data_IF_440535596668
#
_entry.id   IF_440535596668
#
_cell.length_a   1.000
_cell.length_b   1.000
_cell.length_c   1.000
_cell.angle_alpha   90.00
_cell.angle_beta   90.00
_cell.angle_gamma   90.00
#
_symmetry.space_group_name_H-M   'P 1'
#
loop_
_entity.id
_entity.type
_entity.pdbx_description
1 polymer ?
#
# COMPACT_ATOMS: atom_id res chain seq x y z
N UNK A 1 28.58 10.21 -58.12
CA UNK A 1 29.38 10.05 -56.71
C UNK A 1 28.49 10.90 -55.78
N UNK A 2 28.10 11.84 -55.82
CA UNK A 2 27.25 12.71 -54.84
C UNK A 2 26.41 12.34 -54.27
N UNK A 3 25.47 11.51 -55.12
CA UNK A 3 24.25 11.04 -54.94
C UNK A 3 24.01 10.28 -53.66
N UNK A 4 25.01 9.39 -53.93
CA UNK A 4 25.48 8.23 -52.86
C UNK A 4 25.68 8.82 -51.72
N UNK A 5 26.51 9.82 -51.62
CA UNK A 5 26.53 10.59 -50.18
C UNK A 5 25.32 10.94 -49.44
N UNK A 6 24.11 11.61 -50.35
CA UNK A 6 23.47 12.36 -50.02
C UNK A 6 22.23 11.37 -49.65
N UNK A 7 21.82 10.24 -50.59
CA UNK A 7 21.30 8.92 -49.72
C UNK A 7 21.97 8.87 -48.75
N UNK A 8 23.21 8.38 -48.19
CA UNK A 8 24.01 8.11 -47.16
C UNK A 8 23.92 8.69 -45.72
N UNK A 9 23.68 9.92 -45.81
CA UNK A 9 23.56 11.16 -44.66
C UNK A 9 22.05 11.00 -44.73
N UNK A 10 21.10 10.84 -45.71
CA UNK A 10 19.34 10.86 -45.33
C UNK A 10 18.98 9.78 -44.27
N UNK A 11 19.93 8.57 -44.91
CA UNK A 11 19.48 7.28 -44.27
C UNK A 11 19.82 7.23 -42.77
N UNK A 12 20.92 7.73 -42.56
CA UNK A 12 21.71 7.80 -41.22
C UNK A 12 21.00 9.05 -40.52
N UNK A 13 20.35 9.81 -40.87
CA UNK A 13 19.82 10.89 -39.95
C UNK A 13 18.55 10.08 -39.84
N UNK A 14 17.61 9.30 -40.16
CA UNK A 14 16.62 8.96 -40.47
C UNK A 14 16.37 7.87 -39.55
N UNK A 15 17.19 6.94 -39.66
CA UNK A 15 17.59 5.82 -38.52
C UNK A 15 17.91 6.56 -37.22
N UNK A 16 18.51 7.13 -37.09
CA UNK A 16 19.27 7.61 -35.77
C UNK A 16 17.91 9.00 -35.06
N UNK A 17 17.08 9.18 -35.77
CA UNK A 17 15.50 9.73 -35.38
C UNK A 17 14.66 8.83 -34.80
N UNK A 18 14.75 7.90 -35.38
CA UNK A 18 13.81 6.81 -35.23
C UNK A 18 14.23 5.57 -34.05
N UNK A 19 15.19 5.54 -33.75
CA UNK A 19 15.94 4.59 -32.52
C UNK A 19 15.57 5.73 -31.35
N UNK A 20 15.84 7.12 -31.53
CA UNK A 20 15.68 8.34 -30.51
C UNK A 20 14.18 8.02 -30.28
N UNK A 21 13.27 7.90 -30.95
CA UNK A 21 11.48 8.30 -30.47
C UNK A 21 11.49 6.43 -30.02
N UNK A 22 12.25 5.51 -30.34
CA UNK A 22 11.71 4.38 -29.83
C UNK A 22 12.20 4.68 -28.88
N UNK A 23 13.38 4.83 -28.34
CA UNK A 23 14.15 5.03 -26.59
C UNK A 23 12.84 5.64 -26.09
N UNK A 24 12.51 6.98 -26.53
CA UNK A 24 11.56 7.71 -25.66
C UNK A 24 10.23 7.31 -25.17
N UNK A 25 9.66 6.88 -26.39
CA UNK A 25 8.12 5.96 -26.01
C UNK A 25 8.82 5.01 -24.91
N UNK A 26 9.77 3.73 -25.33
CA UNK A 26 9.57 2.78 -24.65
C UNK A 26 9.73 3.37 -22.91
N UNK A 27 10.72 4.50 -23.02
CA UNK A 27 10.78 5.01 -21.44
C UNK A 27 9.91 5.77 -20.90
N UNK A 28 8.52 6.25 -22.07
CA UNK A 28 7.38 6.94 -21.35
C UNK A 28 6.24 6.33 -21.24
N UNK A 29 6.57 4.66 -21.71
CA UNK A 29 5.61 3.39 -21.51
C UNK A 29 5.96 2.78 -20.37
N UNK A 30 7.08 2.50 -19.99
CA UNK A 30 8.05 2.30 -18.89
C UNK A 30 7.18 2.84 -17.62
N UNK A 31 7.56 4.26 -17.09
CA UNK A 31 6.59 5.22 -16.04
C UNK A 31 5.57 5.04 -16.57
N UNK A 32 4.73 4.97 -17.85
CA UNK A 32 3.37 4.69 -16.91
C UNK A 32 2.98 3.14 -16.67
N UNK A 33 3.68 2.53 -17.07
CA UNK A 33 3.24 1.47 -16.67
C UNK A 33 3.70 1.05 -15.08
N UNK A 34 4.62 1.68 -14.39
CA UNK A 34 5.21 1.66 -13.23
C UNK A 34 4.10 2.47 -12.32
N UNK A 35 4.14 3.57 -12.72
CA UNK A 35 2.64 4.49 -11.96
C UNK A 35 1.21 3.28 -11.91
N UNK A 36 0.70 3.21 -12.99
CA UNK A 36 -0.30 2.11 -12.90
C UNK A 36 0.00 0.82 -12.40
N UNK A 37 1.15 0.29 -11.75
CA UNK A 37 1.45 -1.03 -10.88
C UNK A 37 1.22 -0.21 -9.72
N UNK A 38 1.66 1.12 -9.07
CA UNK A 38 1.91 1.71 -8.01
C UNK A 38 0.97 1.91 -7.63
N UNK A 39 -0.27 2.50 -8.34
CA UNK A 39 -1.47 2.86 -7.82
C UNK A 39 -2.69 1.82 -7.57
N UNK A 40 -1.89 1.01 -8.30
CA UNK A 40 -2.97 -0.36 -8.10
C UNK A 40 -2.55 -1.30 -6.74
N UNK A 41 -1.18 -1.45 -6.93
CA UNK A 41 -1.02 -1.99 -4.83
C UNK A 41 -1.02 -0.93 -4.29
N UNK A 42 -1.47 0.27 -4.14
CA UNK A 42 -2.09 0.89 -2.99
C UNK A 42 -3.43 0.90 -2.80
N UNK A 43 -3.83 1.05 -4.13
CA UNK A 43 -5.68 0.68 -4.20
C UNK A 43 -6.03 -0.66 -3.48
N UNK A 44 -5.37 -1.63 -3.78
CA UNK A 44 -5.51 -3.04 -3.08
C UNK A 44 -5.39 -3.09 -1.54
N UNK A 45 -4.01 -2.36 -1.58
CA UNK A 45 -3.66 -1.99 0.08
C UNK A 45 -5.20 -1.33 1.11
N UNK A 46 -5.37 0.15 0.43
CA UNK A 46 -6.84 0.51 0.99
C UNK A 46 -8.08 -0.56 1.38
N UNK A 47 -8.58 -1.15 -0.22
CA UNK A 47 -8.85 -2.18 -0.25
C UNK A 47 -9.14 -2.87 1.25
N UNK A 48 -8.10 -4.05 1.26
CA UNK A 48 -7.19 -4.71 2.37
C UNK A 48 -7.10 -4.24 4.13
N UNK A 49 -7.09 -2.95 3.65
CA UNK A 49 -7.33 -2.21 5.10
C UNK A 49 -8.74 -2.25 5.54
N UNK A 50 -9.39 -1.77 4.50
CA UNK A 50 -10.88 -1.16 4.88
C UNK A 50 -11.56 -2.51 5.15
N UNK A 51 -11.25 -3.41 4.38
CA UNK A 51 -12.06 -5.16 5.01
C UNK A 51 -11.44 -5.49 5.98
N UNK A 52 -10.69 -5.83 6.55
CA UNK A 52 -9.98 -5.90 7.80
C UNK A 52 -10.66 -5.94 9.13
N UNK A 53 -10.98 -7.18 9.61
CA UNK A 53 -12.15 -7.35 10.73
C UNK A 53 -11.45 -7.40 11.90
N UNK A 54 -10.31 -6.83 12.39
CA UNK A 54 -9.47 -6.37 13.32
C UNK A 54 -9.72 -4.93 14.00
N UNK A 55 -10.05 -4.41 12.45
CA UNK A 55 -10.31 -2.81 12.38
C UNK A 55 -11.31 -2.54 12.68
N UNK A 56 -12.52 -3.19 12.74
CA UNK A 56 -13.84 -3.22 12.69
C UNK A 56 -14.31 -1.69 13.87
N UNK A 57 -15.06 -1.34 13.75
CA UNK A 57 -15.51 -0.21 15.13
C UNK A 57 -15.99 -0.90 15.91
N UNK A 58 -16.66 -2.40 15.92
CA UNK A 58 -17.69 -3.20 16.75
C UNK A 58 -16.93 -4.40 17.50
N UNK A 59 -14.78 -4.03 17.41
CA UNK A 59 -14.54 -5.12 17.86
C UNK A 59 -14.24 -4.53 19.53
N UNK A 60 -14.66 -3.85 20.10
CA UNK A 60 -14.65 -2.99 21.02
C UNK A 60 -16.09 -3.84 22.40
N UNK A 61 -16.78 -4.74 21.72
CA UNK A 61 -17.64 -5.58 22.56
C UNK A 61 -18.29 -7.02 22.16
N UNK A 62 -18.45 -7.68 22.97
CA UNK A 62 -18.49 -7.82 24.41
C UNK A 62 -17.33 -8.56 24.94
N UNK A 63 -17.05 -9.67 25.83
CA UNK A 63 -15.56 -9.57 26.71
C UNK A 63 -14.62 -10.57 25.72
N UNK A 64 -13.47 -9.65 25.05
CA UNK A 64 -12.57 -10.31 24.56
C UNK A 64 -12.00 -11.53 25.69
N UNK A 65 -11.86 -12.45 24.68
CA UNK A 65 -11.00 -13.60 25.24
C UNK A 65 -9.59 -13.12 25.29
N UNK A 66 -9.02 -12.68 25.84
CA UNK A 66 -7.51 -12.64 26.16
C UNK A 66 -6.77 -13.84 26.31
N UNK A 67 -6.53 -15.03 26.45
CA UNK A 67 -5.86 -16.16 26.95
C UNK A 67 -4.93 -16.47 26.26
N UNK A 68 -4.08 -15.74 25.96
CA UNK A 68 -2.75 -16.10 25.11
C UNK A 68 -2.67 -17.85 25.30
N UNK A 69 -3.10 -18.51 25.80
CA UNK A 69 -2.95 -19.96 25.87
C UNK A 69 -3.53 -20.56 24.56
N UNK A 70 -4.43 -19.79 24.83
CA UNK A 70 -5.70 -20.11 23.59
C UNK A 70 -5.62 -19.30 22.08
N UNK A 71 -5.52 -20.33 21.20
CA UNK A 71 -5.14 -19.53 19.82
C UNK A 71 -6.51 -19.34 19.21
N UNK A 72 -7.15 -19.70 19.86
CA UNK A 72 -8.75 -18.86 18.98
C UNK A 72 -9.15 -17.67 20.17
N UNK A 73 -8.13 -17.37 20.75
CA UNK A 73 -8.33 -15.85 21.70
C UNK A 73 -8.68 -14.66 20.75
N UNK A 74 -9.26 -14.13 21.06
CA UNK A 74 -9.34 -12.46 20.13
C UNK A 74 -8.45 -11.94 20.09
N UNK A 75 -7.20 -12.11 20.98
CA UNK A 75 -6.22 -11.25 21.25
C UNK A 75 -5.11 -12.04 19.78
N UNK A 76 -5.03 -13.20 19.97
CA UNK A 76 -4.18 -14.48 19.06
C UNK A 76 -4.83 -14.17 17.65
N UNK A 77 -6.00 -14.03 17.66
CA UNK A 77 -6.59 -13.54 16.02
C UNK A 77 -6.52 -11.91 15.87
N UNK A 78 -6.18 -10.94 16.24
CA UNK A 78 -5.91 -9.78 16.15
C UNK A 78 -4.77 -9.00 16.11
N UNK A 79 -3.84 -10.33 16.54
CA UNK A 79 -2.22 -9.74 16.34
C UNK A 79 -1.95 -11.17 15.34
N UNK A 80 -2.82 -11.96 15.04
CA UNK A 80 -2.37 -12.20 13.61
C UNK A 80 -2.75 -11.88 12.59
N UNK A 81 -3.90 -10.46 12.97
CA UNK A 81 -4.27 -10.05 11.53
C UNK A 81 -3.69 -8.87 10.93
N UNK A 82 -3.53 -8.40 12.23
CA UNK A 82 -1.83 -6.86 12.14
C UNK A 82 -0.61 -7.57 11.40
N UNK A 83 -0.29 -8.65 12.38
CA UNK A 83 1.05 -9.38 12.18
C UNK A 83 0.97 -9.30 10.15
N UNK A 84 -0.19 -10.19 9.63
CA UNK A 84 -0.57 -10.04 8.17
C UNK A 84 -0.64 -8.73 7.58
N UNK A 85 -1.25 -7.63 7.96
CA UNK A 85 -1.73 -6.01 7.74
C UNK A 85 -0.27 -5.84 7.23
N UNK A 86 0.79 -6.08 8.17
CA UNK A 86 2.23 -5.57 8.39
C UNK A 86 2.96 -6.07 7.03
N UNK A 87 2.68 -7.30 6.49
CA UNK A 87 3.39 -7.95 5.57
C UNK A 87 2.81 -7.58 4.26
N UNK A 88 1.40 -7.17 4.09
CA UNK A 88 1.22 -6.43 2.99
C UNK A 88 0.99 -5.30 2.62
N UNK A 89 1.12 -4.59 3.51
CA UNK A 89 2.02 -3.11 3.80
C UNK A 89 3.22 -3.10 3.20
N UNK A 90 3.89 -3.99 3.46
CA UNK A 90 5.37 -4.32 3.17
C UNK A 90 5.52 -4.31 1.65
N UNK A 91 4.52 -5.65 1.30
CA UNK A 91 4.27 -6.33 -0.36
C UNK A 91 4.06 -4.84 -1.26
N UNK A 92 3.12 -3.88 -0.88
CA UNK A 92 2.93 -2.73 -1.71
C UNK A 92 3.99 -2.14 -1.76
N UNK A 93 4.77 -1.82 -0.38
CA UNK A 93 5.69 -0.99 -0.42
C UNK A 93 6.81 -1.62 -2.04
N UNK A 94 7.15 -2.65 -1.68
CA UNK A 94 7.75 -3.64 -2.47
C UNK A 94 7.95 -2.83 -4.07
N UNK A 95 6.28 -3.40 -4.47
CA UNK A 95 6.33 -2.35 -5.87
C UNK A 95 5.53 -1.23 -6.04
N UNK A 96 6.26 -0.22 -4.88
CA UNK A 96 6.51 1.05 -5.49
C UNK A 96 7.66 1.72 -5.95
N UNK A 97 7.61 2.30 -7.08
CA UNK A 97 9.27 2.84 -7.44
C UNK A 97 9.83 3.73 -6.87
N UNK A 98 11.25 3.58 -7.06
CA UNK A 98 12.24 4.22 -6.10
C UNK A 98 12.17 5.54 -5.75
N UNK A 99 11.04 6.50 -6.30
CA UNK A 99 10.89 7.66 -6.19
C UNK A 99 9.55 7.99 -5.86
N UNK A 100 8.48 7.31 -5.52
CA UNK A 100 7.37 7.63 -4.84
C UNK A 100 6.99 8.57 -4.05
N UNK A 101 5.89 9.29 -3.76
CA UNK A 101 5.45 9.81 -2.91
C UNK A 101 4.91 9.08 -1.62
N UNK A 102 4.46 8.18 -1.66
CA UNK A 102 3.93 7.04 -0.66
C UNK A 102 4.59 6.39 0.00
N UNK A 103 6.29 6.35 0.06
CA UNK A 103 7.09 6.36 0.70
C UNK A 103 6.63 6.29 2.18
N UNK A 104 6.51 7.50 2.52
CA UNK A 104 6.41 8.18 3.78
C UNK A 104 5.23 7.93 4.94
N UNK A 105 4.06 7.28 3.90
CA UNK A 105 2.77 6.80 4.47
C UNK A 105 2.88 5.07 4.95
N UNK A 106 3.51 4.53 3.60
CA UNK A 106 3.41 3.24 4.00
C UNK A 106 4.78 2.48 5.01
N UNK A 107 5.33 4.00 5.67
CA UNK A 107 6.62 3.77 6.87
C UNK A 107 5.54 4.11 7.67
N UNK A 108 4.88 4.96 8.01
CA UNK A 108 3.94 5.20 9.28
C UNK A 108 3.12 3.71 9.28
N UNK A 109 2.32 3.54 8.71
CA UNK A 109 1.75 2.49 8.41
C UNK A 109 2.43 0.99 8.76
N UNK A 110 3.48 0.59 8.43
CA UNK A 110 4.09 -0.61 9.06
C UNK A 110 4.98 0.09 10.50
N UNK A 111 5.44 1.45 10.63
CA UNK A 111 5.55 1.53 12.61
C UNK A 111 4.53 1.34 13.34
N UNK A 112 3.40 1.99 12.87
CA UNK A 112 1.93 1.49 13.52
C UNK A 112 1.59 0.22 13.51
N UNK A 113 1.78 -0.55 12.90
CA UNK A 113 1.84 -1.92 13.03
C UNK A 113 2.98 -2.26 14.46
N UNK A 114 4.22 -2.40 13.82
CA UNK A 114 4.99 -2.99 14.76
C UNK A 114 4.55 -1.94 16.24
N UNK A 115 3.97 -1.01 16.47
CA UNK A 115 3.96 -0.16 18.05
C UNK A 115 2.76 -1.44 18.72
N UNK A 116 1.69 -1.31 17.55
CA UNK A 116 0.43 -2.33 18.32
C UNK A 116 0.92 -3.80 19.18
N UNK A 117 1.82 -4.24 18.05
CA UNK A 117 2.53 -5.62 18.34
C UNK A 117 3.42 -5.81 19.34
N UNK A 118 4.19 -4.67 19.58
CA UNK A 118 4.56 -4.48 21.05
C UNK A 118 4.20 -3.98 21.98
N UNK A 119 3.04 -3.13 21.86
CA UNK A 119 1.70 -2.90 22.94
C UNK A 119 1.24 -4.00 23.34
N UNK A 120 0.48 -4.80 22.69
CA UNK A 120 -0.31 -6.40 23.05
C UNK A 120 0.50 -7.07 23.53
N UNK A 121 2.06 -7.37 22.96
CA UNK A 121 2.69 -8.16 23.50
C UNK A 121 3.13 -7.99 25.49
N UNK A 122 3.20 -6.68 25.38
CA UNK A 122 3.67 -6.04 26.68
C UNK A 122 2.14 -5.73 27.82
N UNK A 123 1.20 -5.32 27.33
CA UNK A 123 -0.39 -4.96 27.87
C UNK A 123 -1.27 -5.72 27.03
N UNK A 124 -2.02 -7.00 27.21
CA UNK A 124 -2.55 -7.84 26.91
C UNK A 124 -4.20 -6.73 26.92
N UNK A 125 -4.06 -6.73 28.53
CA UNK A 125 -5.63 -5.72 28.59
C UNK A 125 -5.92 -4.84 27.56
N UNK A 126 -5.13 -4.24 27.21
CA UNK A 126 -5.38 -3.03 26.48
C UNK A 126 -5.47 -3.03 25.15
N UNK A 127 -6.03 -4.14 24.71
CA UNK A 127 -6.24 -4.70 23.48
C UNK A 127 -7.10 -3.75 22.35
N UNK A 128 -7.92 -3.20 23.15
CA UNK A 128 -9.37 -2.82 22.58
C UNK A 128 -8.53 -1.23 22.24
N UNK A 129 -7.76 -0.48 23.20
CA UNK A 129 -7.36 0.99 23.23
C UNK A 129 -6.64 0.37 22.21
N UNK A 130 -5.22 -0.06 21.84
CA UNK A 130 -4.06 -0.08 21.03
C UNK A 130 -4.90 -0.50 19.86
N UNK A 131 -5.78 -1.21 19.74
CA UNK A 131 -6.32 -1.07 18.05
C UNK A 131 -6.77 0.15 17.77
N UNK A 132 -7.98 0.66 18.61
CA UNK A 132 -8.29 2.09 18.43
C UNK A 132 -6.88 3.15 17.84
N UNK A 133 -6.08 2.73 19.03
CA UNK A 133 -4.79 3.88 18.19
C UNK A 133 -4.19 3.04 16.86
N UNK A 134 -4.25 1.80 16.80
CA UNK A 134 -3.39 1.51 15.64
C UNK A 134 -4.86 2.06 14.33
N UNK A 135 -6.08 1.98 14.12
CA UNK A 135 -6.93 2.83 13.14
C UNK A 135 -6.57 4.01 12.93
N UNK A 136 -6.40 4.80 14.69
CA UNK A 136 -6.31 6.21 13.96
C UNK A 136 -4.88 6.72 12.97
N UNK A 137 -3.90 5.63 13.57
CA UNK A 137 -2.74 6.07 12.92
C UNK A 137 -2.72 5.08 11.28
N UNK A 138 -3.75 4.52 10.71
CA UNK A 138 -3.49 3.96 10.13
C UNK A 138 -4.55 5.10 9.06
N UNK A 139 -5.89 4.88 9.55
CA UNK A 139 -6.88 6.21 8.72
C UNK A 139 -6.00 7.44 8.59
N UNK A 140 -5.19 7.84 9.53
CA UNK A 140 -4.32 9.53 8.97
C UNK A 140 -3.11 8.79 7.70
N UNK A 141 -2.74 7.91 7.97
CA UNK A 141 -2.24 7.40 6.66
C UNK A 141 -2.65 6.68 5.70
N UNK A 142 -3.47 6.39 5.42
CA UNK A 142 -4.81 6.43 4.34
C UNK A 142 -4.78 7.76 3.49
N UNK A 143 -5.55 8.90 4.55
CA UNK A 143 -5.92 9.96 4.50
C UNK A 143 -4.52 10.49 3.52
N UNK A 144 -3.44 10.48 3.82
CA UNK A 144 -2.27 10.99 3.32
C UNK A 144 -2.39 10.27 2.14
N UNK A 145 -2.07 9.16 1.76
CA UNK A 145 -2.19 8.59 0.45
C UNK A 145 -3.04 9.05 -0.33
N UNK A 146 -4.32 9.23 0.16
CA UNK A 146 -5.22 10.00 -1.28
C UNK A 146 -5.48 11.01 -1.28
N UNK A 147 -4.72 12.03 -0.93
CA UNK A 147 -4.32 13.03 -0.30
C UNK A 147 -2.93 13.59 -1.69
N UNK A 148 -2.28 12.47 -1.85
CA UNK A 148 -1.18 11.98 -2.45
C UNK A 148 -1.38 11.69 -4.09
N UNK A 149 -2.76 11.26 -4.08
CA UNK A 149 -3.45 10.47 -5.68
C UNK A 149 -4.78 10.75 -5.36
N UNK A 150 -5.48 12.13 -5.44
CA UNK A 150 -6.66 12.29 -5.13
C UNK A 150 -7.62 12.00 -6.50
N UNK A 151 -6.99 11.81 -7.34
CA UNK A 151 -7.62 11.30 -8.78
C UNK A 151 -7.93 9.73 -8.73
N UNK A 152 -6.79 9.02 -8.35
CA UNK A 152 -6.80 7.66 -8.59
C UNK A 152 -6.93 6.98 -7.31
N UNK A 153 -7.12 7.18 -5.71
CA UNK A 153 -7.48 6.68 -4.51
C UNK A 153 -8.93 7.20 -4.36
N UNK A 154 -9.26 5.94 -3.34
CA UNK A 154 -10.82 6.38 -3.03
C UNK A 154 -10.96 5.99 -1.27
N UNK A 155 -10.78 7.18 -0.51
CA UNK A 155 -10.96 7.14 1.02
C UNK A 155 -11.48 6.05 0.97
N UNK A 156 -11.21 4.68 2.21
CA UNK A 156 -11.87 3.82 2.67
C UNK A 156 -10.96 3.75 4.06
N UNK A 157 -12.26 4.24 5.19
CA UNK A 157 -11.31 4.10 6.67
C UNK A 157 -11.08 2.69 6.81
N UNK A 158 -10.17 2.34 7.80
CA UNK A 158 -9.81 1.18 7.99
C UNK A 158 -11.25 -0.06 8.97
N UNK A 159 -11.41 -0.68 8.26
CA UNK A 159 -12.29 -1.92 8.96
C UNK A 159 -13.30 -1.78 8.51
N UNK A 160 -13.99 -0.10 7.48
CA UNK A 160 -15.03 0.27 7.14
C UNK A 160 -15.80 -0.66 6.70
N UNK A 161 -15.47 -1.95 5.86
CA UNK A 161 -15.80 -2.78 4.84
C UNK A 161 -15.90 -4.23 5.60
N UNK A 162 -15.34 -4.45 6.94
CA UNK A 162 -15.39 -5.56 7.85
C UNK A 162 -16.82 -6.84 7.56
N UNK A 163 -17.50 -5.94 6.91
CA UNK A 163 -18.88 -6.64 7.36
C UNK A 163 -19.92 -6.15 6.27
N UNK A 164 -19.47 -5.60 4.97
CA UNK A 164 -20.00 -5.56 3.91
C UNK A 164 -20.34 -6.23 2.74
N UNK A 165 -20.17 -7.89 3.32
CA UNK A 165 -20.19 -9.21 2.54
C UNK A 165 -20.78 -10.09 3.29
N UNK A 166 -22.27 -9.32 3.71
CA UNK A 166 -23.48 -10.29 4.26
C UNK A 166 -24.23 -10.41 3.28
#
# INVERSE_FOLDING_TARGET
MQVLIAQAVIATISVAGGALIALAVERWRGRRSERLTEVSALRLLIVEIAARRALAHDFTAPPLTLDRADPSSDLNSAVRSIRLLRKDVRAARAELRAASSAWGELDEMVAACNVFIEATEAHPQDLAVEVDRLRSRLEAAVRGLVALYPDALELRLPGSMAYASR
#
